data_IF_898864204037
#
_entry.id   IF_898864204037
#
_cell.length_a   1.000
_cell.length_b   1.000
_cell.length_c   1.000
_cell.angle_alpha   90.00
_cell.angle_beta   90.00
_cell.angle_gamma   90.00
#
_symmetry.space_group_name_H-M   'P 1'
#
loop_
_entity.id
_entity.type
_entity.pdbx_description
1 polymer ?
#
# COMPACT_ATOMS: atom_id res chain seq x y z
N UNK A 1 23.54 -44.58 -11.36
CA UNK A 1 23.90 -43.81 -10.31
C UNK A 1 24.17 -42.51 -10.45
N UNK A 2 25.05 -41.97 -11.41
CA UNK A 2 25.36 -40.51 -12.19
C UNK A 2 24.38 -39.87 -12.30
N UNK A 3 23.07 -40.33 -12.70
CA UNK A 3 21.88 -39.20 -12.62
C UNK A 3 21.15 -38.87 -11.33
N UNK A 4 21.48 -39.48 -10.16
CA UNK A 4 21.27 -39.04 -8.29
C UNK A 4 21.79 -37.97 -8.13
N UNK A 5 23.24 -38.15 -8.17
CA UNK A 5 24.11 -37.16 -8.53
C UNK A 5 23.82 -35.73 -8.53
N UNK A 6 23.58 -35.75 -10.14
CA UNK A 6 23.20 -34.54 -11.16
C UNK A 6 22.04 -34.13 -10.59
N UNK A 7 21.02 -34.61 -10.45
CA UNK A 7 19.51 -34.31 -9.79
C UNK A 7 19.96 -33.60 -8.13
N UNK A 8 20.90 -34.07 -7.41
CA UNK A 8 20.94 -33.46 -5.90
C UNK A 8 21.94 -31.99 -5.67
N UNK A 9 22.63 -31.94 -7.06
CA UNK A 9 23.79 -30.95 -7.62
C UNK A 9 22.46 -29.70 -7.76
N UNK A 10 22.09 -29.84 -9.04
CA UNK A 10 20.93 -29.33 -9.52
C UNK A 10 19.78 -28.50 -8.45
N UNK A 11 19.13 -29.54 -7.30
CA UNK A 11 18.34 -29.31 -6.20
C UNK A 11 19.71 -28.16 -5.23
N UNK A 12 20.57 -28.26 -5.14
CA UNK A 12 21.84 -27.29 -3.91
C UNK A 12 21.47 -25.96 -4.96
N UNK A 13 22.03 -25.96 -5.73
CA UNK A 13 22.27 -24.77 -6.89
C UNK A 13 20.93 -24.06 -6.81
N UNK A 14 19.98 -24.65 -7.03
CA UNK A 14 18.21 -23.87 -6.50
C UNK A 14 18.29 -23.63 -5.42
N UNK A 15 18.15 -24.09 -4.30
CA UNK A 15 18.58 -23.95 -2.81
C UNK A 15 19.29 -22.35 -2.63
N UNK A 16 20.29 -22.58 -2.65
CA UNK A 16 21.09 -21.36 -2.84
C UNK A 16 20.65 -20.32 -3.69
N UNK A 17 20.26 -20.42 -4.83
CA UNK A 17 19.44 -18.87 -5.87
C UNK A 17 18.42 -18.65 -4.96
N UNK A 18 17.77 -19.57 -4.22
CA UNK A 18 16.22 -19.00 -3.81
C UNK A 18 16.71 -18.04 -2.31
N UNK A 19 17.88 -18.30 -1.93
CA UNK A 19 17.98 -17.60 -0.53
C UNK A 19 19.12 -16.76 -1.10
N UNK A 20 19.56 -16.12 -2.02
CA UNK A 20 20.25 -14.81 -2.63
C UNK A 20 19.35 -13.68 -2.64
N UNK A 21 17.94 -14.36 -2.94
CA UNK A 21 17.03 -13.21 -3.37
C UNK A 21 16.12 -12.46 -2.66
N UNK A 22 16.94 -12.90 -1.05
CA UNK A 22 16.03 -11.62 0.16
C UNK A 22 17.26 -10.57 0.27
N UNK A 23 17.51 -9.84 -1.04
CA UNK A 23 18.29 -8.45 -0.36
C UNK A 23 17.56 -7.65 0.84
N UNK A 24 18.46 -6.66 1.30
CA UNK A 24 18.10 -5.92 2.57
C UNK A 24 16.80 -4.95 1.77
N UNK A 25 15.22 -5.48 2.56
CA UNK A 25 14.50 -4.16 2.86
C UNK A 25 14.87 -3.27 2.76
N UNK A 26 15.29 -2.20 2.23
CA UNK A 26 15.41 -0.96 2.06
C UNK A 26 14.29 -0.05 2.77
N UNK A 27 14.28 -0.10 4.44
CA UNK A 27 13.59 0.83 5.26
C UNK A 27 14.51 2.11 4.60
N UNK A 28 13.56 3.00 3.62
CA UNK A 28 13.56 4.37 3.34
C UNK A 28 13.34 5.04 4.68
N UNK A 29 14.40 5.59 5.16
CA UNK A 29 14.11 6.34 6.50
C UNK A 29 12.97 7.69 6.50
N UNK A 30 12.09 7.01 6.60
CA UNK A 30 10.47 8.32 6.36
C UNK A 30 10.93 9.25 7.84
N UNK A 31 11.59 10.28 6.97
CA UNK A 31 11.78 12.01 6.91
C UNK A 31 10.22 12.55 7.74
N UNK A 32 9.92 11.96 9.14
CA UNK A 32 8.80 12.50 9.04
C UNK A 32 8.52 13.87 9.40
N UNK A 33 8.43 14.75 8.37
CA UNK A 33 8.51 16.32 8.44
C UNK A 33 6.61 15.86 8.93
N UNK A 34 6.49 16.88 10.07
CA UNK A 34 5.25 16.95 10.99
C UNK A 34 4.21 17.47 9.71
N UNK A 35 3.02 17.13 9.60
CA UNK A 35 1.95 17.33 8.68
C UNK A 35 1.71 18.76 9.11
N UNK A 36 1.92 20.06 7.76
CA UNK A 36 1.77 21.15 7.96
C UNK A 36 -0.20 21.47 8.58
N UNK A 37 -0.08 22.67 8.68
CA UNK A 37 -1.38 23.01 9.14
C UNK A 37 -2.70 22.72 8.25
N UNK A 38 -2.23 23.05 7.05
CA UNK A 38 -2.95 23.05 5.84
C UNK A 38 -3.69 21.71 5.33
N UNK A 39 -2.40 20.94 5.07
CA UNK A 39 -2.03 19.25 4.89
C UNK A 39 -3.13 18.74 6.19
N UNK A 40 -3.11 18.95 7.50
CA UNK A 40 -3.81 18.19 8.23
C UNK A 40 -5.51 18.64 7.88
N UNK A 41 -5.38 19.63 7.71
CA UNK A 41 -7.12 20.06 7.18
C UNK A 41 -7.32 19.46 6.12
N UNK A 42 -6.41 19.99 4.65
CA UNK A 42 -7.39 18.74 3.89
C UNK A 42 -7.68 17.44 4.03
N UNK A 43 -6.95 16.39 5.08
CA UNK A 43 -7.18 14.77 5.21
C UNK A 43 -7.80 15.37 5.97
N UNK A 44 -8.66 16.01 6.78
CA UNK A 44 -10.26 16.16 7.62
C UNK A 44 -10.74 16.09 6.67
N UNK A 45 -10.93 17.05 5.62
CA UNK A 45 -12.20 17.58 4.85
C UNK A 45 -12.13 15.84 4.19
N UNK A 46 -11.30 15.21 3.60
CA UNK A 46 -11.46 14.22 2.77
C UNK A 46 -12.09 13.02 3.64
N UNK A 47 -11.68 12.75 5.03
CA UNK A 47 -12.20 12.01 5.96
C UNK A 47 -13.60 12.48 6.18
N UNK A 48 -13.93 13.41 6.62
CA UNK A 48 -15.74 14.39 6.35
C UNK A 48 -16.25 13.36 4.90
N UNK A 49 -15.39 13.61 3.66
CA UNK A 49 -16.28 13.32 3.12
C UNK A 49 -16.62 11.73 2.67
N UNK A 50 -15.35 11.30 2.85
CA UNK A 50 -15.67 9.51 2.86
C UNK A 50 -16.38 9.38 4.00
N UNK A 51 -16.45 9.80 5.32
CA UNK A 51 -17.72 9.04 6.27
C UNK A 51 -19.00 9.93 5.44
N UNK A 52 -19.35 10.93 4.57
CA UNK A 52 -20.64 11.41 4.09
C UNK A 52 -21.03 10.28 3.12
N UNK A 53 -20.13 9.68 2.67
CA UNK A 53 -19.69 8.76 1.35
C UNK A 53 -20.22 7.84 1.99
N UNK A 54 -19.80 7.00 3.12
CA UNK A 54 -19.93 5.80 3.81
C UNK A 54 -21.69 6.21 4.35
N UNK A 55 -22.09 7.28 4.74
CA UNK A 55 -23.23 7.18 5.55
C UNK A 55 -24.24 6.98 4.85
N UNK A 56 -24.18 7.82 2.96
CA UNK A 56 -24.92 7.49 1.93
C UNK A 56 -25.13 5.75 1.55
N UNK A 57 -23.76 5.60 1.29
CA UNK A 57 -24.10 4.27 0.81
C UNK A 57 -24.35 3.19 2.04
N UNK A 58 -24.42 3.60 2.72
CA UNK A 58 -25.36 2.42 4.21
C UNK A 58 -26.78 2.90 4.58
N UNK A 59 -27.39 3.97 4.07
CA UNK A 59 -28.70 4.67 4.06
C UNK A 59 -29.97 3.33 3.97
N UNK A 60 -29.62 2.65 2.89
CA UNK A 60 -30.30 2.12 2.51
C UNK A 60 -30.49 0.36 2.53
N UNK A 61 -29.31 0.34 4.08
CA UNK A 61 -29.15 -0.64 4.02
C UNK A 61 -28.11 -1.62 3.18
N UNK A 62 -28.02 -1.35 1.90
CA UNK A 62 -27.31 -2.17 1.19
C UNK A 62 -26.09 -1.11 0.30
N UNK A 63 -24.42 -1.81 0.46
CA UNK A 63 -23.97 -1.33 -0.09
C UNK A 63 -24.22 -1.94 -1.37
N UNK A 64 -24.21 -1.29 -2.13
CA UNK A 64 -24.00 -1.97 -3.86
C UNK A 64 -22.41 -1.65 -4.24
N UNK A 65 -21.75 -2.71 -5.41
CA UNK A 65 -20.76 -2.94 -5.71
C UNK A 65 -20.03 -1.88 -5.91
N UNK A 66 -20.81 -0.83 -6.74
CA UNK A 66 -20.25 1.09 -7.53
C UNK A 66 -20.36 1.38 -6.11
N UNK A 67 -20.71 1.60 -4.69
CA UNK A 67 -20.57 2.33 -3.59
C UNK A 67 -19.19 1.78 -3.27
N UNK A 68 -19.18 0.47 -2.96
CA UNK A 68 -17.58 -0.12 -2.52
C UNK A 68 -16.65 0.22 -3.14
N UNK A 69 -16.95 -0.02 -4.78
CA UNK A 69 -15.81 0.98 -5.27
C UNK A 69 -15.49 2.52 -4.88
N UNK A 70 -16.34 3.09 -5.17
CA UNK A 70 -16.30 4.40 -5.06
C UNK A 70 -15.61 4.85 -3.48
N UNK A 71 -15.99 4.30 -2.45
CA UNK A 71 -15.71 4.14 -1.49
C UNK A 71 -14.09 3.75 -1.35
N UNK A 72 -13.84 2.76 -1.70
CA UNK A 72 -12.63 2.16 -2.20
C UNK A 72 -10.98 3.01 -2.68
N UNK A 73 -11.91 3.64 -3.80
CA UNK A 73 -11.19 4.76 -4.56
C UNK A 73 -11.08 5.94 -3.72
N UNK A 74 -11.70 6.36 -3.09
CA UNK A 74 -11.63 7.61 -1.61
C UNK A 74 -10.62 7.17 -0.78
N UNK A 75 -11.10 5.78 -0.40
CA UNK A 75 -10.02 6.07 0.78
C UNK A 75 -8.06 5.80 0.09
N UNK A 76 -7.89 4.90 -1.06
CA UNK A 76 -7.01 4.67 -1.87
C UNK A 76 -6.29 6.15 -1.75
N UNK A 77 -7.13 7.19 -2.51
CA UNK A 77 -6.38 8.66 -2.73
C UNK A 77 -6.25 8.92 -1.39
N UNK A 78 -6.95 9.40 -0.13
CA UNK A 78 -7.19 9.78 0.91
C UNK A 78 -5.31 9.30 1.30
N UNK A 79 -4.94 8.01 1.51
CA UNK A 79 -3.84 7.00 1.87
C UNK A 79 -2.34 7.80 0.75
N UNK A 80 -3.12 7.98 -0.75
CA UNK A 80 -2.19 8.34 -1.21
C UNK A 80 -1.83 9.80 -0.29
N UNK A 81 -2.43 10.72 -0.68
CA UNK A 81 -1.93 12.52 0.18
C UNK A 81 -1.69 12.49 1.71
N UNK A 82 -1.97 11.60 2.36
CA UNK A 82 -1.37 11.07 3.42
C UNK A 82 0.31 10.71 3.20
N UNK A 83 0.12 9.87 2.57
CA UNK A 83 1.76 9.31 2.27
C UNK A 83 2.71 10.32 1.52
N UNK A 84 1.69 11.47 0.57
CA UNK A 84 2.69 12.68 -0.32
C UNK A 84 3.23 13.20 0.57
N UNK A 85 2.16 13.87 1.22
CA UNK A 85 1.97 14.89 2.80
C UNK A 85 3.25 14.63 4.09
N UNK A 86 3.32 13.40 4.10
CA UNK A 86 4.78 12.62 5.23
C UNK A 86 5.81 12.74 4.19
N UNK A 87 5.62 12.68 2.83
CA UNK A 87 7.04 12.40 2.21
C UNK A 87 7.19 13.62 1.83
N UNK A 88 7.15 15.29 1.56
CA UNK A 88 7.58 16.16 1.05
C UNK A 88 6.93 15.97 -0.55
N UNK A 89 5.75 15.58 -0.89
CA UNK A 89 5.27 15.56 -2.09
C UNK A 89 6.32 14.39 -3.22
N UNK A 90 6.75 13.94 -2.57
CA UNK A 90 7.49 12.10 -3.11
C UNK A 90 6.05 11.32 -3.75
N UNK A 91 6.56 10.94 -5.06
CA UNK A 91 5.06 9.88 -5.13
C UNK A 91 5.60 8.04 -5.06
N UNK A 92 4.33 8.13 -4.27
CA UNK A 92 4.43 6.86 -3.81
C UNK A 92 5.05 5.86 -4.93
N UNK A 93 5.80 4.94 -5.07
CA UNK A 93 5.76 3.68 -6.00
C UNK A 93 5.18 2.86 -5.95
N UNK A 94 4.07 2.42 -6.54
CA UNK A 94 3.22 1.28 -7.03
C UNK A 94 3.71 0.54 -7.61
#
# INVERSE_FOLDING_TARGET
MKKILALSLILMIFSVAASAQRGPVRHRTCNSRQLTRYEKMDLRHDAVRLGASQRLARRDGIVTPREHMRINHQKRNIRREAFIYRHNGRRPVI
#
